data_IF_881654964459
#
_entry.id   IF_881654964459
#
_cell.length_a   1.000
_cell.length_b   1.000
_cell.length_c   1.000
_cell.angle_alpha   90.00
_cell.angle_beta   90.00
_cell.angle_gamma   90.00
#
_symmetry.space_group_name_H-M   'P 1'
#
loop_
_entity.id
_entity.type
_entity.pdbx_description
1 polymer ?
#
# COMPACT_ATOMS: atom_id res chain seq x y z
N UNK A 1 -5.34 -17.91 -36.88
CA UNK A 1 -4.89 -19.10 -36.12
C UNK A 1 -3.77 -17.97 -35.04
N UNK A 2 -4.56 -17.86 -34.29
CA UNK A 2 -4.40 -17.23 -32.65
C UNK A 2 -3.89 -17.97 -31.63
N UNK A 3 -3.17 -18.35 -30.87
CA UNK A 3 -1.99 -19.13 -29.84
C UNK A 3 -2.80 -18.52 -28.68
N UNK A 4 -3.83 -19.58 -28.22
CA UNK A 4 -3.85 -19.68 -26.72
C UNK A 4 -2.52 -19.40 -25.46
N UNK A 5 -2.38 -18.12 -24.90
CA UNK A 5 -1.86 -18.08 -23.80
C UNK A 5 -2.35 -17.79 -22.75
N UNK A 6 -3.35 -18.01 -22.51
CA UNK A 6 -4.66 -17.67 -21.50
C UNK A 6 -3.93 -18.56 -20.27
N UNK A 7 -2.83 -17.56 -19.41
CA UNK A 7 -2.13 -17.48 -18.39
C UNK A 7 -2.71 -17.89 -17.28
N UNK A 8 -3.54 -18.65 -16.30
CA UNK A 8 -4.76 -18.73 -15.37
C UNK A 8 -3.99 -17.89 -14.24
N UNK A 9 -4.91 -17.09 -13.94
CA UNK A 9 -4.78 -16.22 -12.74
C UNK A 9 -5.96 -16.19 -12.37
N UNK A 10 -6.97 -15.80 -12.96
CA UNK A 10 -8.70 -16.16 -12.26
C UNK A 10 -9.30 -17.43 -12.13
N UNK A 11 -8.60 -18.06 -13.08
CA UNK A 11 -8.75 -20.23 -12.86
C UNK A 11 -8.52 -20.56 -11.45
N UNK A 12 -7.23 -20.02 -11.18
CA UNK A 12 -6.71 -21.03 -10.15
C UNK A 12 -7.06 -20.53 -8.50
N UNK A 13 -7.60 -19.21 -8.34
CA UNK A 13 -9.28 -19.15 -7.07
C UNK A 13 -10.44 -20.68 -7.14
N UNK A 14 -10.61 -20.75 -8.84
CA UNK A 14 -11.39 -21.48 -8.39
C UNK A 14 -11.09 -23.36 -9.03
N UNK A 15 -10.13 -23.28 -9.29
CA UNK A 15 -9.39 -24.89 -9.44
C UNK A 15 -8.32 -25.06 -7.69
N UNK A 16 -7.94 -24.46 -7.31
CA UNK A 16 -7.12 -24.84 -6.29
C UNK A 16 -7.40 -26.10 -5.38
N UNK A 17 -8.97 -26.89 -5.68
CA UNK A 17 -9.09 -28.28 -5.35
C UNK A 17 -9.08 -28.57 -3.69
N UNK A 18 -9.70 -27.83 -2.94
CA UNK A 18 -9.75 -28.13 -1.71
C UNK A 18 -11.01 -29.89 -1.44
N UNK A 19 -10.58 -30.69 -1.52
CA UNK A 19 -11.73 -31.73 -1.23
C UNK A 19 -13.04 -31.80 -0.39
N UNK A 20 -13.79 -32.21 -1.26
CA UNK A 20 -15.19 -32.33 -0.18
C UNK A 20 -14.52 -33.97 0.56
N UNK A 21 -15.18 -34.04 1.99
CA UNK A 21 -15.79 -35.13 2.94
C UNK A 21 -16.62 -34.37 3.75
N UNK A 22 -17.73 -34.77 3.71
CA UNK A 22 -19.07 -35.01 4.58
C UNK A 22 -18.32 -35.72 5.55
N UNK A 23 -17.60 -35.36 6.93
CA UNK A 23 -17.58 -35.98 8.06
C UNK A 23 -18.77 -35.54 9.27
N UNK A 24 -19.94 -36.68 9.41
CA UNK A 24 -20.64 -36.22 10.89
C UNK A 24 -19.61 -35.80 11.75
N UNK A 25 -21.08 -34.92 12.65
CA UNK A 25 -20.55 -34.56 13.89
C UNK A 25 -19.85 -34.93 14.76
N UNK A 26 -18.25 -35.28 15.44
CA UNK A 26 -17.80 -35.46 16.29
C UNK A 26 -16.92 -34.56 16.90
N UNK A 27 -16.56 -34.10 17.87
CA UNK A 27 -15.49 -32.67 18.60
C UNK A 27 -14.34 -33.17 18.15
N UNK A 28 -13.13 -32.43 17.49
CA UNK A 28 -11.81 -32.91 17.38
C UNK A 28 -11.10 -31.70 17.71
N UNK A 29 -10.33 -31.94 18.83
CA UNK A 29 -9.60 -31.67 19.37
C UNK A 29 -8.65 -30.09 19.15
N UNK A 30 -8.42 -29.44 19.83
CA UNK A 30 -7.70 -28.15 20.02
C UNK A 30 -6.10 -27.96 19.93
N UNK A 31 -5.61 -27.80 18.63
CA UNK A 31 -4.25 -27.78 18.49
C UNK A 31 -3.54 -27.01 19.62
N UNK A 32 -2.63 -27.80 20.63
CA UNK A 32 -1.79 -27.39 22.14
C UNK A 32 -0.31 -27.40 21.22
N UNK A 33 0.31 -26.45 22.46
CA UNK A 33 1.01 -26.11 23.28
C UNK A 33 2.17 -25.74 22.18
N UNK A 34 2.47 -26.55 21.29
CA UNK A 34 3.98 -25.95 20.26
C UNK A 34 4.42 -24.78 19.75
N UNK A 35 3.81 -24.13 19.34
CA UNK A 35 3.94 -22.91 19.20
C UNK A 35 4.12 -22.41 19.21
N UNK A 36 3.93 -21.98 21.02
CA UNK A 36 3.90 -21.07 22.27
C UNK A 36 5.85 -21.32 22.39
N UNK A 37 6.33 -22.19 22.05
CA UNK A 37 7.74 -22.50 22.26
C UNK A 37 8.84 -22.05 21.62
N UNK A 38 8.24 -22.20 20.42
CA UNK A 38 8.99 -21.52 18.93
C UNK A 38 9.59 -20.24 18.93
N UNK A 39 8.40 -19.08 19.14
CA UNK A 39 8.60 -17.55 20.00
C UNK A 39 9.46 -17.26 20.95
N UNK A 40 9.21 -17.83 21.93
CA UNK A 40 10.24 -17.52 22.97
C UNK A 40 11.14 -18.00 22.55
N UNK A 41 11.53 -19.18 21.99
CA UNK A 41 12.86 -19.20 22.08
C UNK A 41 13.28 -18.53 21.07
N UNK A 42 13.17 -17.78 19.98
CA UNK A 42 13.82 -16.94 19.13
C UNK A 42 14.11 -15.59 19.26
N UNK A 43 13.43 -15.19 20.68
CA UNK A 43 13.08 -13.99 21.51
C UNK A 43 14.93 -13.97 22.34
N UNK A 44 14.99 -15.48 22.87
CA UNK A 44 15.89 -15.40 23.78
C UNK A 44 17.07 -15.60 22.71
N UNK A 45 17.35 -16.01 21.44
CA UNK A 45 18.34 -15.86 20.57
C UNK A 45 18.53 -14.62 20.17
N UNK A 46 17.71 -14.20 19.70
CA UNK A 46 18.03 -12.03 19.44
C UNK A 46 18.90 -11.41 20.66
N UNK A 47 18.01 -11.39 22.20
CA UNK A 47 18.51 -11.21 23.16
C UNK A 47 20.41 -11.47 23.44
N UNK A 48 20.49 -13.07 23.17
CA UNK A 48 22.12 -13.07 22.97
C UNK A 48 22.99 -12.70 21.90
N UNK A 49 22.13 -13.15 20.88
CA UNK A 49 23.04 -12.52 19.46
C UNK A 49 23.37 -10.62 20.18
N UNK A 50 21.95 -9.77 20.66
CA UNK A 50 22.25 -8.75 20.46
C UNK A 50 23.21 -8.34 21.92
N UNK A 51 23.93 -9.37 22.86
CA UNK A 51 24.52 -8.89 24.07
C UNK A 51 25.85 -9.59 23.55
N UNK A 52 25.77 -10.31 22.30
CA UNK A 52 27.44 -10.59 22.18
C UNK A 52 27.67 -9.23 20.68
N UNK A 53 27.02 -8.82 19.98
CA UNK A 53 26.91 -8.24 19.03
C UNK A 53 27.82 -6.09 20.21
N UNK A 54 27.04 -6.21 21.10
CA UNK A 54 27.29 -5.50 21.92
C UNK A 54 28.71 -5.65 22.72
N UNK A 55 28.88 -6.27 23.32
CA UNK A 55 30.38 -7.24 23.57
C UNK A 55 31.33 -7.01 22.68
N UNK A 56 31.34 -7.24 21.28
CA UNK A 56 32.33 -7.08 20.23
C UNK A 56 32.48 -5.46 19.86
N UNK A 57 31.44 -4.97 19.97
CA UNK A 57 31.80 -3.83 19.67
C UNK A 57 32.56 -2.91 21.02
N UNK A 58 32.32 -3.42 21.98
CA UNK A 58 33.32 -2.95 23.29
C UNK A 58 34.22 -3.22 23.23
N UNK A 59 34.81 -4.56 22.79
CA UNK A 59 35.83 -5.01 23.14
C UNK A 59 36.51 -5.06 21.81
N UNK A 60 36.23 -4.34 20.51
CA UNK A 60 37.00 -3.86 19.44
C UNK A 60 36.40 -2.74 19.01
N UNK A 61 37.34 -1.15 18.85
CA UNK A 61 37.07 -0.33 18.03
C UNK A 61 37.93 -0.11 16.84
N UNK A 62 37.07 -0.18 15.80
CA UNK A 62 36.90 -0.64 14.03
C UNK A 62 38.26 1.25 14.11
N UNK A 63 37.27 2.21 14.88
CA UNK A 63 37.95 3.59 14.09
C UNK A 63 39.46 3.29 14.96
N UNK A 64 39.88 2.55 16.31
CA UNK A 64 41.28 3.08 17.19
C UNK A 64 42.33 1.59 16.29
N UNK A 65 41.89 0.75 15.38
CA UNK A 65 42.56 0.33 14.49
C UNK A 65 42.52 0.53 13.34
N UNK A 66 42.21 1.36 12.72
CA UNK A 66 42.11 2.53 11.32
C UNK A 66 43.15 3.31 12.29
N UNK A 67 43.30 3.98 13.36
CA UNK A 67 43.79 4.81 13.62
C UNK A 67 45.57 4.51 13.92
N UNK A 68 45.17 3.23 14.65
CA UNK A 68 46.90 2.73 14.63
C UNK A 68 47.40 2.04 13.36
N UNK A 69 46.83 1.32 12.55
CA UNK A 69 46.82 1.05 10.86
C UNK A 69 47.71 2.51 9.99
N UNK A 70 47.19 3.62 10.52
CA UNK A 70 47.58 4.95 9.81
C UNK A 70 49.14 5.43 10.34
N UNK A 71 48.95 5.30 11.99
CA UNK A 71 49.80 5.87 12.95
C UNK A 71 51.26 4.91 12.09
N UNK A 72 51.08 3.39 12.40
CA UNK A 72 52.19 2.45 11.39
C UNK A 72 52.61 3.08 10.40
N UNK A 73 51.72 3.39 9.47
CA UNK A 73 52.04 3.70 8.10
C UNK A 73 53.07 5.08 7.96
N UNK A 74 52.11 6.02 9.16
CA UNK A 74 53.30 7.41 8.62
C UNK A 74 54.46 7.04 9.27
N UNK A 75 54.89 6.17 10.23
CA UNK A 75 56.23 5.75 10.93
C UNK A 75 57.23 5.10 10.42
N UNK A 76 56.40 4.05 9.30
CA UNK A 76 56.72 3.19 8.43
C UNK A 76 57.71 4.54 6.80
N UNK A 77 57.03 5.71 6.67
CA UNK A 77 57.39 6.45 5.80
C UNK A 77 58.33 7.14 5.88
N UNK A 78 58.56 7.46 7.52
CA UNK A 78 59.74 8.19 7.88
C UNK A 78 61.15 7.12 8.60
N UNK A 79 61.02 5.86 8.30
CA UNK A 79 61.69 4.77 8.04
C UNK A 79 63.25 5.10 7.33
N UNK A 80 64.38 5.24 7.11
CA UNK A 80 65.35 4.89 6.54
C UNK A 80 66.15 3.44 6.20
N UNK A 81 65.81 2.97 7.22
CA UNK A 81 66.18 1.31 7.14
C UNK A 81 64.83 0.23 6.32
N UNK A 82 65.88 -0.09 5.18
CA UNK A 82 65.38 -1.25 4.66
C UNK A 82 64.40 -2.23 5.74
N UNK A 83 65.47 -3.11 6.04
CA UNK A 83 64.91 -4.18 7.30
C UNK A 83 64.03 -3.91 8.32
N UNK A 84 64.07 -2.51 8.87
CA UNK A 84 63.26 -1.91 9.69
C UNK A 84 61.71 -1.41 9.09
N UNK A 85 61.86 -0.89 7.58
CA UNK A 85 60.78 -1.11 6.69
C UNK A 85 59.92 -2.19 6.64
N UNK A 86 60.58 -3.21 6.29
CA UNK A 86 59.75 -4.77 5.89
C UNK A 86 59.18 -5.51 6.98
N UNK A 87 60.32 -4.71 8.36
CA UNK A 87 59.22 -5.74 9.53
C UNK A 87 58.28 -4.91 9.78
N UNK A 88 57.76 -3.16 9.50
CA UNK A 88 56.36 -2.57 9.81
C UNK A 88 55.79 -2.81 8.79
N UNK A 89 56.15 -3.41 7.42
CA UNK A 89 55.27 -3.51 6.68
C UNK A 89 54.38 -5.19 7.00
N UNK A 90 55.44 -5.96 7.55
CA UNK A 90 54.49 -7.30 7.92
C UNK A 90 53.43 -6.82 9.05
N UNK A 91 53.95 -5.95 10.09
CA UNK A 91 53.15 -5.29 10.81
C UNK A 91 51.92 -4.87 10.33
N UNK A 92 51.84 -4.00 9.80
CA UNK A 92 50.65 -3.42 8.88
C UNK A 92 49.48 -4.50 8.26
N UNK A 93 50.56 -5.23 7.80
CA UNK A 93 49.87 -6.77 7.15
C UNK A 93 49.00 -7.55 8.30
N UNK A 94 49.36 -8.17 8.97
CA UNK A 94 48.98 -8.34 10.71
C UNK A 94 47.82 -7.87 10.87
N UNK A 95 48.12 -6.48 11.17
CA UNK A 95 46.91 -5.60 11.55
C UNK A 95 45.60 -5.61 10.61
N UNK A 96 46.26 -5.23 9.39
CA UNK A 96 44.96 -5.13 8.47
C UNK A 96 44.31 -6.59 8.54
N UNK A 97 44.89 -7.85 8.65
CA UNK A 97 44.66 -9.20 8.82
C UNK A 97 43.72 -9.31 9.87
N UNK A 98 43.95 -8.94 11.11
CA UNK A 98 43.13 -8.90 12.21
C UNK A 98 41.75 -7.95 12.12
N UNK A 99 42.19 -6.90 11.30
CA UNK A 99 40.86 -5.98 11.05
C UNK A 99 39.49 -6.83 10.46
N UNK A 100 39.95 -7.15 9.32
CA UNK A 100 39.25 -7.75 8.22
C UNK A 100 38.28 -9.14 9.39
N UNK A 101 39.19 -10.19 10.13
CA UNK A 101 38.50 -11.24 11.00
C UNK A 101 37.28 -10.46 11.62
N UNK A 102 37.24 -9.59 12.53
CA UNK A 102 36.87 -8.92 13.32
C UNK A 102 35.60 -8.50 12.52
N UNK A 103 36.13 -7.69 11.31
CA UNK A 103 34.86 -7.12 10.95
C UNK A 103 33.44 -8.29 10.14
N UNK A 104 34.42 -9.20 9.70
CA UNK A 104 34.05 -10.30 9.64
C UNK A 104 32.86 -11.35 10.49
N UNK A 105 33.50 -11.58 11.60
CA UNK A 105 33.07 -11.85 12.70
C UNK A 105 31.71 -10.83 13.19
N UNK A 106 31.71 -10.15 13.29
CA UNK A 106 30.83 -8.51 13.21
C UNK A 106 29.73 -9.01 12.39
N UNK A 107 29.90 -8.92 11.33
CA UNK A 107 29.01 -8.97 9.92
C UNK A 107 28.15 -10.66 10.15
N UNK A 108 29.24 -11.45 10.31
CA UNK A 108 28.29 -12.34 10.56
C UNK A 108 27.30 -12.73 11.53
N UNK A 109 27.35 -12.37 12.51
CA UNK A 109 26.51 -11.99 13.58
C UNK A 109 25.31 -11.31 13.60
N UNK A 110 26.09 -10.12 12.76
CA UNK A 110 24.62 -8.79 11.80
C UNK A 110 24.07 -9.49 11.36
N UNK A 111 24.09 -10.76 10.39
CA UNK A 111 23.61 -11.61 9.78
C UNK A 111 22.76 -12.71 10.35
N UNK A 112 22.81 -13.11 11.66
CA UNK A 112 22.49 -13.82 12.34
C UNK A 112 21.51 -13.56 12.95
N UNK A 113 21.78 -12.11 13.49
CA UNK A 113 20.82 -10.98 14.08
C UNK A 113 19.38 -10.89 13.26
N UNK A 114 20.02 -10.63 12.01
CA UNK A 114 18.72 -10.58 11.08
C UNK A 114 17.84 -11.39 9.97
N UNK A 115 18.50 -12.89 10.22
CA UNK A 115 18.00 -13.95 10.60
C UNK A 115 16.96 -14.39 11.38
N UNK A 116 17.08 -13.99 12.65
CA UNK A 116 16.39 -14.32 13.92
C UNK A 116 15.51 -13.47 14.17
N UNK A 117 15.58 -12.50 13.78
CA UNK A 117 15.00 -10.85 13.26
C UNK A 117 13.48 -11.64 12.60
N UNK A 118 13.99 -12.26 11.26
CA UNK A 118 13.24 -12.10 10.32
C UNK A 118 12.26 -13.51 10.54
N UNK A 119 12.97 -14.90 11.46
CA UNK A 119 12.12 -15.91 11.86
C UNK A 119 11.30 -15.02 12.93
N UNK A 120 11.72 -14.42 14.00
CA UNK A 120 10.89 -13.78 15.19
C UNK A 120 9.41 -13.17 14.19
N UNK A 121 9.89 -12.39 13.29
CA UNK A 121 9.08 -11.40 12.44
C UNK A 121 7.90 -12.47 11.33
N UNK A 122 8.65 -13.53 11.10
CA UNK A 122 7.79 -14.91 10.05
C UNK A 122 6.43 -15.54 11.31
N UNK A 123 7.07 -15.91 12.60
CA UNK A 123 6.62 -16.42 13.59
C UNK A 123 5.63 -15.60 14.05
N UNK A 124 5.71 -14.13 14.40
CA UNK A 124 4.58 -13.20 14.40
C UNK A 124 3.69 -13.18 13.63
N UNK A 125 4.13 -13.45 11.92
CA UNK A 125 3.32 -13.46 11.04
C UNK A 125 2.35 -14.23 11.39
N UNK A 126 2.97 -15.51 11.63
CA UNK A 126 2.12 -16.62 11.83
C UNK A 126 0.86 -16.53 13.47
N UNK A 127 1.27 -15.89 14.20
CA UNK A 127 0.30 -15.59 15.21
C UNK A 127 0.04 -14.68 15.29
N UNK A 128 0.24 -12.90 14.31
CA UNK A 128 -0.40 -12.19 14.23
C UNK A 128 -1.31 -12.32 12.94
N UNK A 129 -1.93 -13.92 12.97
CA UNK A 129 -3.57 -13.97 12.31
C UNK A 129 -4.32 -13.27 13.85
N UNK A 130 -4.20 -13.03 14.60
CA UNK A 130 -4.82 -11.89 15.22
C UNK A 130 -4.95 -10.53 14.46
N UNK A 131 -4.22 -10.18 13.83
CA UNK A 131 -4.66 -8.71 12.79
C UNK A 131 -5.56 -8.19 12.47
N UNK A 132 -6.31 -9.24 12.57
CA UNK A 132 -8.01 -9.19 11.36
C UNK A 132 -7.75 -9.31 10.22
N UNK A 133 -6.97 -9.75 9.47
CA UNK A 133 -6.50 -10.32 8.11
C UNK A 133 -5.95 -11.45 8.46
N UNK A 134 -7.52 -12.25 8.40
CA UNK A 134 -7.45 -13.30 8.62
C UNK A 134 -7.30 -14.31 7.57
N UNK A 135 -5.64 -14.81 6.47
CA UNK A 135 -5.83 -15.70 5.49
C UNK A 135 -6.39 -16.88 5.94
N UNK A 136 -7.58 -16.70 4.91
CA UNK A 136 -8.61 -17.71 5.13
C UNK A 136 -8.37 -18.73 4.92
N UNK A 137 -8.44 -19.65 5.59
CA UNK A 137 -7.77 -21.00 6.38
C UNK A 137 -8.45 -21.36 7.50
N UNK A 138 -8.74 -20.75 8.38
CA UNK A 138 -9.32 -21.16 10.37
C UNK A 138 -10.54 -20.52 10.67
N UNK A 139 -11.67 -20.52 9.73
CA UNK A 139 -12.96 -20.86 10.03
C UNK A 139 -14.13 -21.24 9.77
N UNK A 140 -15.00 -22.20 10.03
CA UNK A 140 -16.30 -22.40 9.17
C UNK A 140 -17.21 -21.51 9.94
N UNK A 141 -17.91 -20.93 8.65
CA UNK A 141 -18.74 -19.48 9.38
C UNK A 141 -20.12 -19.59 8.84
N UNK A 142 -20.95 -19.70 9.66
CA UNK A 142 -22.16 -19.50 9.61
C UNK A 142 -22.71 -18.34 8.84
N UNK A 143 -23.23 -18.36 7.56
CA UNK A 143 -23.46 -17.59 6.52
C UNK A 143 -24.25 -16.34 6.50
N UNK A 144 -25.10 -16.71 7.68
CA UNK A 144 -26.47 -15.76 7.74
C UNK A 144 -25.87 -14.08 8.71
N UNK A 145 -25.47 -14.47 9.23
CA UNK A 145 -24.88 -13.01 9.99
C UNK A 145 -24.07 -12.05 9.84
N UNK A 146 -23.60 -11.75 8.20
CA UNK A 146 -22.51 -11.28 7.49
C UNK A 146 -22.57 -10.29 6.58
N UNK A 147 -22.30 -9.46 6.20
CA UNK A 147 -21.72 -8.38 5.34
C UNK A 147 -20.42 -8.89 4.18
N UNK A 148 -20.66 -8.56 3.17
CA UNK A 148 -19.53 -9.24 2.28
C UNK A 148 -19.60 -8.05 1.60
N UNK A 149 -18.20 -7.04 1.06
CA UNK A 149 -17.68 -6.31 0.41
C UNK A 149 -16.54 -6.18 -0.27
N UNK A 150 -16.67 -5.93 -1.59
CA UNK A 150 -15.46 -6.08 -1.93
C UNK A 150 -14.88 -4.12 -2.84
N UNK A 151 -13.82 -4.43 -2.31
CA UNK A 151 -12.81 -2.80 -2.65
C UNK A 151 -12.31 -2.57 -3.57
N UNK A 152 -12.01 -2.13 -5.04
CA UNK A 152 -11.17 -1.58 -5.81
C UNK A 152 -10.59 -0.47 -6.04
N UNK A 153 -9.22 -0.24 -5.54
CA UNK A 153 -8.19 0.83 -5.66
C UNK A 153 -7.99 1.38 -7.20
N UNK A 154 -8.80 1.89 -8.06
CA UNK A 154 -8.70 1.94 -9.42
C UNK A 154 -7.89 2.99 -9.63
N UNK A 155 -7.74 3.46 -10.82
CA UNK A 155 -6.74 4.77 -11.89
C UNK A 155 -7.98 6.11 -11.60
N UNK A 156 -9.18 6.24 -11.69
CA UNK A 156 -9.91 7.01 -12.02
C UNK A 156 -10.67 7.66 -10.68
N UNK A 157 -11.57 6.35 -10.18
CA UNK A 157 -11.76 6.93 -8.53
C UNK A 157 -10.39 6.28 -7.82
N UNK A 158 -10.46 7.16 -6.11
CA UNK A 158 -9.48 6.91 -5.16
C UNK A 158 -10.17 5.50 -4.45
N UNK A 159 -11.52 4.86 -4.40
CA UNK A 159 -11.99 4.00 -4.04
C UNK A 159 -13.69 3.61 -4.41
N UNK A 160 -13.41 2.38 -4.90
CA UNK A 160 -14.90 1.76 -5.34
C UNK A 160 -15.41 0.89 -4.66
N UNK A 161 -16.57 1.01 -3.77
CA UNK A 161 -16.91 -0.29 -2.99
C UNK A 161 -18.15 -0.45 -3.18
N UNK A 162 -18.16 -2.37 -3.80
CA UNK A 162 -19.68 -2.98 -3.47
C UNK A 162 -20.18 -3.89 -2.48
N UNK A 163 -21.07 -3.47 -2.10
CA UNK A 163 -21.83 -4.73 -1.33
C UNK A 163 -21.98 -5.85 -2.07
N UNK A 164 -21.88 -6.84 -1.72
CA UNK A 164 -22.05 -8.19 -2.67
C UNK A 164 -23.31 -9.10 -1.40
N UNK A 165 -24.38 -9.61 -1.38
CA UNK A 165 -25.05 -10.36 -0.59
C UNK A 165 -24.73 -12.26 -0.63
N UNK A 166 -24.63 -12.57 -0.07
CA UNK A 166 -24.81 -14.39 -0.13
C UNK A 166 -25.34 -14.85 -1.12
N UNK A 167 -26.57 -14.08 -1.73
CA UNK A 167 -27.52 -14.65 -2.77
C UNK A 167 -26.85 -14.42 -3.64
N UNK A 168 -26.80 -13.21 -4.35
CA UNK A 168 -25.94 -12.57 -5.21
C UNK A 168 -24.32 -13.88 -5.51
N UNK A 169 -23.74 -13.93 -4.77
CA UNK A 169 -22.24 -14.75 -4.42
C UNK A 169 -22.83 -16.09 -4.71
N UNK A 170 -23.80 -16.53 -4.57
CA UNK A 170 -24.66 -18.22 -4.83
C UNK A 170 -24.75 -18.19 -6.39
N UNK A 171 -25.69 -17.15 -6.64
CA UNK A 171 -26.22 -17.11 -8.11
C UNK A 171 -24.90 -16.81 -9.17
N UNK A 172 -24.28 -16.13 -9.18
CA UNK A 172 -22.74 -16.10 -9.99
C UNK A 172 -22.21 -16.99 -9.95
N UNK A 173 -21.91 -17.98 -8.92
CA UNK A 173 -21.60 -19.62 -8.73
C UNK A 173 -21.95 -20.35 -9.74
N UNK A 174 -23.78 -20.18 -9.27
CA UNK A 174 -24.07 -21.40 -9.96
C UNK A 174 -24.31 -20.68 -11.72
N UNK A 175 -24.57 -19.72 -12.06
CA UNK A 175 -23.82 -19.37 -13.43
C UNK A 175 -22.88 -19.48 -13.91
N UNK A 176 -21.83 -19.68 -13.28
CA UNK A 176 -20.30 -20.19 -13.62
C UNK A 176 -20.00 -21.90 -13.98
N UNK A 177 -20.73 -22.37 -13.02
CA UNK A 177 -20.86 -23.75 -12.94
C UNK A 177 -21.58 -24.42 -14.25
N UNK A 178 -22.71 -23.50 -14.34
CA UNK A 178 -23.58 -23.90 -15.73
C UNK A 178 -22.79 -23.61 -17.07
N UNK A 179 -21.81 -22.65 -17.16
CA UNK A 179 -21.85 -22.42 -18.88
C UNK A 179 -19.85 -22.60 -18.74
N UNK A 180 -19.10 -23.80 -17.21
CA UNK A 180 -18.04 -23.99 -17.83
C UNK A 180 -17.92 -25.82 -17.06
N UNK A 181 -18.28 -26.54 -17.32
CA UNK A 181 -19.21 -27.63 -17.42
C UNK A 181 -17.67 -28.85 -17.47
N UNK A 182 -16.62 -28.02 -18.55
CA UNK A 182 -15.90 -28.82 -18.71
C UNK A 182 -14.40 -28.93 -17.48
N UNK A 183 -14.89 -27.65 -16.47
CA UNK A 183 -13.94 -27.44 -15.81
C UNK A 183 -13.67 -28.87 -14.64
N UNK A 184 -12.56 -29.62 -14.84
CA UNK A 184 -12.62 -31.32 -14.23
C UNK A 184 -12.78 -31.37 -12.80
N UNK A 185 -12.71 -29.80 -12.33
CA UNK A 185 -13.23 -29.80 -10.63
C UNK A 185 -14.79 -30.14 -9.89
N UNK A 186 -15.61 -29.63 -11.63
CA UNK A 186 -17.05 -29.77 -11.17
C UNK A 186 -17.48 -31.21 -11.62
N UNK A 187 -17.85 -32.02 -10.75
CA UNK A 187 -18.38 -33.43 -10.36
C UNK A 187 -19.69 -33.13 -9.53
N UNK A 188 -19.94 -32.74 -10.61
CA UNK A 188 -22.08 -33.32 -10.05
C UNK A 188 -22.95 -32.06 -11.43
N UNK A 189 -23.92 -32.69 -11.50
CA UNK A 189 -25.36 -32.39 -12.55
C UNK A 189 -25.50 -30.86 -12.24
N UNK A 190 -25.85 -30.11 -13.59
CA UNK A 190 -26.23 -28.96 -14.18
C UNK A 190 -27.46 -29.03 -13.49
N UNK A 191 -27.66 -27.90 -12.10
CA UNK A 191 -29.06 -27.16 -11.61
C UNK A 191 -29.47 -26.56 -12.73
N UNK A 192 -30.52 -27.47 -13.40
CA UNK A 192 -31.69 -27.06 -14.49
C UNK A 192 -32.43 -26.05 -13.01
N UNK A 193 -32.41 -24.55 -13.03
CA UNK A 193 -33.16 -23.95 -12.51
C UNK A 193 -32.79 -22.14 -13.10
N UNK A 194 -33.39 -21.75 -14.10
CA UNK A 194 -33.61 -20.43 -14.04
C UNK A 194 -33.15 -19.46 -13.56
N UNK A 195 -32.04 -19.12 -14.63
CA UNK A 195 -31.01 -17.47 -13.77
C UNK A 195 -32.15 -16.41 -13.88
N UNK A 196 -32.24 -16.01 -12.66
CA UNK A 196 -33.33 -14.49 -12.51
C UNK A 196 -32.29 -13.38 -12.84
N UNK A 197 -33.29 -12.77 -13.87
CA UNK A 197 -32.41 -11.73 -14.55
C UNK A 197 -32.17 -10.57 -13.86
N UNK A 198 -33.03 -10.77 -12.56
CA UNK A 198 -32.89 -9.55 -11.58
C UNK A 198 -31.31 -9.22 -11.32
N UNK A 199 -30.62 -10.40 -11.01
CA UNK A 199 -29.01 -10.46 -10.84
C UNK A 199 -28.38 -9.99 -11.59
N UNK A 200 -28.34 -9.70 -13.10
CA UNK A 200 -27.51 -9.33 -13.86
C UNK A 200 -27.08 -7.63 -14.08
N UNK A 201 -27.50 -6.51 -13.08
CA UNK A 201 -27.19 -5.11 -12.92
C UNK A 201 -25.89 -5.51 -11.97
N UNK A 202 -24.82 -4.81 -12.26
CA UNK A 202 -23.93 -4.63 -11.47
C UNK A 202 -24.49 -3.99 -10.23
N UNK A 203 -23.80 -4.41 -8.52
CA UNK A 203 -24.95 -3.50 -7.70
C UNK A 203 -24.14 -2.44 -7.14
N UNK A 204 -24.99 -1.52 -6.46
CA UNK A 204 -24.84 -0.10 -6.00
C UNK A 204 -23.14 0.06 -5.26
N UNK A 205 -22.78 0.73 -5.89
CA UNK A 205 -21.08 1.02 -5.49
C UNK A 205 -21.25 2.23 -4.42
N UNK A 206 -20.50 2.66 -3.65
CA UNK A 206 -19.97 3.59 -3.09
C UNK A 206 -18.68 4.27 -3.77
N UNK A 207 -18.58 5.41 -3.99
CA UNK A 207 -17.20 5.82 -4.93
C UNK A 207 -16.69 6.98 -3.88
N UNK A 208 -15.52 6.99 -3.95
CA UNK A 208 -14.49 7.55 -3.04
C UNK A 208 -13.89 8.66 -4.60
N UNK A 209 -13.83 9.69 -4.11
CA UNK A 209 -12.85 10.57 -5.19
C UNK A 209 -11.65 11.19 -4.65
N UNK A 210 -10.80 11.29 -5.21
CA UNK A 210 -9.36 12.14 -4.68
C UNK A 210 -9.78 13.97 -4.68
N UNK A 211 -10.32 14.34 -5.65
CA UNK A 211 -11.59 15.45 -4.97
C UNK A 211 -11.68 15.89 -4.22
N UNK A 212 -12.89 14.90 -3.77
CA UNK A 212 -13.56 15.23 -2.29
C UNK A 212 -12.76 14.94 -1.36
N UNK A 213 -11.56 13.80 -1.43
CA UNK A 213 -10.63 14.00 0.46
C UNK A 213 -9.84 15.38 0.09
N UNK A 214 -9.30 15.30 -0.87
CA UNK A 214 -8.46 16.74 -1.03
C UNK A 214 -9.07 18.24 -0.44
N UNK A 215 -10.24 18.17 -1.15
CA UNK A 215 -11.41 19.33 -0.35
C UNK A 215 -11.26 19.42 0.95
N UNK A 216 -12.03 18.04 1.68
CA UNK A 216 -11.74 17.96 3.14
C UNK A 216 -10.83 17.96 3.81
N UNK A 217 -9.67 17.55 3.18
CA UNK A 217 -8.44 17.15 3.89
C UNK A 217 -7.92 18.79 4.04
N UNK A 218 -8.40 19.80 3.70
CA UNK A 218 -7.92 21.45 3.57
C UNK A 218 -6.79 21.52 2.70
N UNK A 219 -6.65 20.59 1.65
CA UNK A 219 -5.39 20.93 1.07
C UNK A 219 -5.19 22.11 0.02
N UNK A 220 -6.39 22.21 -0.43
CA UNK A 220 -6.23 23.67 -1.70
C UNK A 220 -6.62 24.42 -0.19
N UNK A 221 -7.04 24.98 0.75
CA UNK A 221 -6.78 25.92 1.38
C UNK A 221 -5.06 26.63 2.44
N UNK A 222 -4.56 24.98 2.10
CA UNK A 222 -2.89 25.19 2.42
C UNK A 222 -2.42 25.58 1.10
N UNK A 223 -2.78 25.01 -0.38
CA UNK A 223 -1.82 25.92 -1.02
C UNK A 223 -2.30 26.98 -1.46
N UNK A 224 -3.67 27.63 -1.00
CA UNK A 224 -4.02 29.19 -0.76
C UNK A 224 -3.73 29.98 0.13
N UNK A 225 -3.00 29.09 1.05
CA UNK A 225 -2.42 30.27 2.72
C UNK A 225 -1.23 30.36 1.89
N UNK A 226 -0.04 28.87 1.68
CA UNK A 226 1.01 29.06 0.93
C UNK A 226 1.61 30.33 0.01
N UNK A 227 0.71 30.19 -0.99
CA UNK A 227 0.71 30.52 -2.30
C UNK A 227 0.44 32.41 -1.79
N UNK A 228 -0.43 32.77 -0.83
CA UNK A 228 -0.50 34.06 -0.55
C UNK A 228 0.81 34.60 0.20
N UNK A 229 1.14 33.50 1.13
CA UNK A 229 2.46 33.97 1.90
C UNK A 229 3.48 34.35 1.41
N UNK A 230 3.47 33.64 -0.16
CA UNK A 230 4.72 33.79 -1.22
C UNK A 230 4.56 34.85 -2.01
N UNK A 231 3.14 35.16 -2.54
CA UNK A 231 2.97 35.91 -3.56
C UNK A 231 1.88 37.08 -2.95
N UNK A 232 2.07 37.85 -2.16
CA UNK A 232 1.15 39.15 -2.19
C UNK A 232 1.57 40.15 -2.83
N UNK A 233 1.45 39.79 -4.03
CA UNK A 233 1.14 41.41 -4.80
C UNK A 233 -0.18 41.97 -3.94
N UNK A 234 -0.06 43.38 -4.03
CA UNK A 234 -1.12 44.41 -3.53
C UNK A 234 -2.07 43.86 -4.83
N UNK A 235 -3.37 43.41 -4.47
CA UNK A 235 -4.59 43.80 -4.69
C UNK A 235 -5.11 44.87 -4.69
N UNK A 236 -5.14 45.41 -5.20
CA UNK A 236 -5.81 46.71 -5.34
C UNK A 236 -7.43 47.13 -5.55
N UNK A 237 -7.74 47.25 -4.49
CA UNK A 237 -8.87 47.37 -4.21
C UNK A 237 -9.43 47.05 -3.08
N UNK A 238 -9.60 47.96 -2.06
CA UNK A 238 -10.26 48.63 -0.67
C UNK A 238 -9.92 48.85 0.13
N UNK A 239 -9.91 50.26 0.88
CA UNK A 239 -10.37 50.31 2.26
C UNK A 239 -9.24 49.84 3.67
N UNK A 240 -8.30 51.38 3.52
CA UNK A 240 -7.44 51.84 4.88
C UNK A 240 -7.88 51.20 6.07
N UNK A 241 -7.57 50.44 6.83
CA UNK A 241 -6.97 50.57 8.02
C UNK A 241 -5.48 50.55 8.80
N UNK A 242 -5.12 52.19 8.92
CA UNK A 242 -4.17 52.45 9.39
C UNK A 242 -4.05 51.97 11.03
N UNK A 243 -3.53 51.26 11.51
CA UNK A 243 -3.24 51.08 12.94
C UNK A 243 -2.39 50.00 13.10
N UNK A 244 -0.82 50.51 13.47
CA UNK A 244 0.36 49.57 14.00
C UNK A 244 0.99 48.27 13.51
N UNK A 245 0.29 48.16 12.46
CA UNK A 245 0.63 46.79 11.78
C UNK A 245 1.30 46.55 10.07
N UNK A 246 1.76 47.85 9.38
CA UNK A 246 2.13 47.89 8.80
C UNK A 246 4.02 47.25 8.33
N UNK A 247 4.53 47.64 9.35
CA UNK A 247 5.64 47.51 9.15
C UNK A 247 6.07 46.04 9.42
N UNK A 248 5.45 45.28 10.37
CA UNK A 248 5.22 43.62 10.23
C UNK A 248 4.88 43.19 8.94
N UNK A 249 3.58 43.43 8.25
CA UNK A 249 2.99 43.27 7.20
C UNK A 249 4.33 43.42 6.11
N UNK A 250 4.96 44.60 5.83
CA UNK A 250 5.80 44.64 4.75
C UNK A 250 7.07 43.63 5.02
N UNK A 251 7.27 43.74 5.98
CA UNK A 251 8.92 42.74 6.36
C UNK A 251 8.39 40.93 5.89
N UNK A 252 7.17 40.65 6.50
CA UNK A 252 6.54 39.11 5.89
C UNK A 252 6.62 39.04 4.71
N UNK A 253 6.09 40.38 3.48
CA UNK A 253 6.13 40.14 2.45
C UNK A 253 7.02 40.15 1.63
N UNK A 254 8.55 40.36 2.31
CA UNK A 254 9.79 40.06 1.86
C UNK A 254 10.49 38.62 1.98
N UNK A 255 10.27 38.57 2.79
CA UNK A 255 10.61 37.36 3.07
C UNK A 255 9.73 35.80 2.84
N UNK A 256 8.36 36.64 2.04
CA UNK A 256 7.75 35.62 1.14
C UNK A 256 7.98 35.34 -0.10
N UNK A 257 8.99 36.70 -0.64
CA UNK A 257 9.07 36.89 -1.93
C UNK A 257 10.30 35.59 -2.58
N UNK A 258 11.45 36.14 -1.19
CA UNK A 258 12.79 35.64 -0.98
C UNK A 258 12.64 33.98 -1.21
N UNK A 259 11.42 33.55 -0.36
CA UNK A 259 11.04 32.28 -0.27
C UNK A 259 10.81 31.58 -1.66
N UNK A 260 10.24 32.46 -2.23
CA UNK A 260 9.60 31.68 -4.00
C UNK A 260 10.59 32.14 -4.69
N UNK A 261 11.48 33.03 -4.81
CA UNK A 261 13.03 33.10 -5.32
C UNK A 261 13.92 31.87 -5.34
N UNK A 262 14.33 31.82 -3.88
CA UNK A 262 14.82 30.47 -3.66
C UNK A 262 14.51 29.19 -3.96
N UNK A 263 13.20 29.03 -4.33
CA UNK A 263 12.87 27.85 -4.72
C UNK A 263 12.74 27.78 -6.13
N UNK A 264 12.27 28.62 -6.41
CA UNK A 264 12.36 28.74 -8.20
C UNK A 264 13.58 28.48 -8.81
N UNK A 265 14.83 28.88 -7.98
CA UNK A 265 15.85 29.15 -8.18
C UNK A 265 16.63 27.51 -8.15
N UNK A 266 16.19 27.03 -7.20
CA UNK A 266 16.13 25.30 -6.77
C UNK A 266 15.72 24.10 -7.90
N UNK A 267 14.34 24.71 -8.07
CA UNK A 267 13.70 23.89 -8.91
C UNK A 267 14.52 24.17 -10.63
N UNK A 268 15.07 25.43 -11.21
CA UNK A 268 15.76 25.27 -12.28
C UNK A 268 16.92 24.33 -11.84
N UNK A 269 17.96 24.74 -10.81
CA UNK A 269 18.99 23.86 -10.61
C UNK A 269 18.46 22.42 -10.89
N UNK A 270 17.52 21.69 -10.01
CA UNK A 270 16.99 20.29 -10.21
C UNK A 270 16.89 19.59 -11.65
N UNK A 271 16.62 20.85 -12.36
CA UNK A 271 16.33 20.06 -13.70
C UNK A 271 17.46 20.25 -14.66
N UNK A 272 18.63 21.24 -14.31
CA UNK A 272 19.93 21.36 -15.18
C UNK A 272 20.47 20.21 -14.50
N UNK A 273 21.03 19.95 -13.06
CA UNK A 273 21.32 18.84 -12.72
C UNK A 273 21.22 17.59 -11.52
N UNK A 274 21.74 17.04 -11.74
CA UNK A 274 21.28 15.59 -10.72
C UNK A 274 20.75 16.55 -9.35
N UNK A 275 20.10 15.89 -8.50
CA UNK A 275 19.39 16.53 -7.36
C UNK A 275 20.27 15.77 -5.99
N UNK A 276 21.12 14.75 -6.50
CA UNK A 276 22.27 13.75 -5.78
C UNK A 276 23.63 14.70 -5.91
N UNK A 277 23.89 15.74 -6.86
CA UNK A 277 25.22 16.41 -7.03
C UNK A 277 25.52 17.19 -6.14
N UNK A 278 27.14 17.30 -5.96
CA UNK A 278 27.46 18.07 -4.93
C UNK A 278 27.27 19.70 -5.10
N UNK A 279 26.98 20.06 -6.36
CA UNK A 279 26.57 21.06 -7.00
C UNK A 279 25.23 21.82 -6.51
N UNK A 280 24.28 20.48 -6.28
CA UNK A 280 22.67 21.26 -6.33
C UNK A 280 22.78 21.38 -4.48
N UNK A 281 23.52 20.19 -3.67
CA UNK A 281 23.50 20.31 -2.62
C UNK A 281 24.45 21.41 -1.60
N UNK A 282 25.41 21.91 -2.27
CA UNK A 282 25.84 23.41 -2.04
C UNK A 282 25.05 24.83 -2.21
N UNK A 283 24.15 25.01 -3.59
CA UNK A 283 22.91 25.60 -3.28
C UNK A 283 21.65 25.44 -2.72
N UNK A 284 21.56 24.00 -1.98
CA UNK A 284 20.56 23.91 -1.32
C UNK A 284 20.78 24.41 0.08
N UNK A 285 21.99 24.28 0.26
CA UNK A 285 22.68 24.72 1.94
C UNK A 285 22.62 25.94 1.74
N UNK A 286 22.57 26.85 0.89
CA UNK A 286 22.80 28.36 0.42
C UNK A 286 21.61 28.77 1.05
N UNK A 287 20.39 28.35 0.56
CA UNK A 287 18.81 29.01 0.80
C UNK A 287 18.44 28.12 2.15
N UNK A 288 18.81 26.91 2.33
CA UNK A 288 18.74 26.21 3.72
C UNK A 288 17.64 27.27 4.65
N UNK A 289 18.62 28.69 5.28
CA UNK A 289 18.19 29.01 5.94
C UNK A 289 17.11 29.68 6.77
N UNK A 290 16.90 30.12 5.07
CA UNK A 290 15.95 31.26 4.63
C UNK A 290 14.48 29.81 4.77
N UNK A 291 14.46 29.40 3.76
CA UNK A 291 13.25 28.19 3.65
C UNK A 291 13.29 27.11 5.05
N UNK A 292 13.94 27.13 5.65
CA UNK A 292 13.74 26.50 7.60
C UNK A 292 12.88 27.54 7.92
N UNK A 293 13.15 29.15 8.37
CA UNK A 293 13.07 30.21 9.16
C UNK A 293 11.43 29.93 8.35
N UNK A 294 11.01 30.02 6.98
CA UNK A 294 9.85 30.03 6.48
C UNK A 294 8.71 28.84 7.15
N UNK A 295 9.46 27.91 6.37
CA UNK A 295 8.50 26.24 6.79
C UNK A 295 8.45 25.93 7.92
N UNK A 296 9.54 26.09 8.94
CA UNK A 296 9.14 25.83 10.43
C UNK A 296 8.91 26.58 11.38
N UNK A 297 8.20 27.84 10.43
CA UNK A 297 7.99 29.19 11.75
C UNK A 297 6.73 28.31 11.94
N UNK A 298 6.58 28.53 13.53
CA UNK A 298 5.08 28.77 14.18
C UNK A 298 3.66 29.13 13.41
N UNK A 299 3.46 30.01 12.32
CA UNK A 299 2.48 29.75 11.62
C UNK A 299 2.30 28.50 10.80
N UNK A 300 3.45 28.18 9.86
CA UNK A 300 3.82 27.20 9.45
C UNK A 300 3.76 26.26 9.72
N UNK A 301 3.76 25.57 11.10
CA UNK A 301 3.72 24.39 11.80
C UNK A 301 2.37 24.46 12.58
N UNK A 302 1.67 25.49 12.45
CA UNK A 302 0.21 25.69 13.05
C UNK A 302 -0.67 25.09 11.70
N UNK A 303 -0.38 25.77 10.55
CA UNK A 303 -1.35 25.68 9.32
C UNK A 303 -0.73 23.46 9.13
N UNK A 304 0.35 23.49 9.31
CA UNK A 304 0.77 21.88 8.97
C UNK A 304 -0.14 20.95 10.26
N UNK A 305 -0.09 20.95 11.45
CA UNK A 305 -1.00 20.41 11.95
C UNK A 305 -2.59 20.75 12.20
N UNK A 306 -2.97 22.15 11.06
CA UNK A 306 -4.44 21.65 11.33
C UNK A 306 -4.53 20.88 10.13
N UNK A 307 -3.82 20.93 9.18
CA UNK A 307 -4.19 20.19 7.91
C UNK A 307 -4.00 18.23 8.43
N UNK A 308 -2.95 17.99 8.85
CA UNK A 308 -2.55 16.76 9.22
C UNK A 308 -3.70 16.21 10.24
N UNK A 309 -4.31 17.19 11.22
CA UNK A 309 -5.34 16.31 11.84
C UNK A 309 -6.91 16.37 10.91
N UNK A 310 -7.19 17.70 10.05
CA UNK A 310 -7.97 17.29 8.91
C UNK A 310 -7.95 16.25 8.24
N UNK A 311 -7.01 15.84 7.85
CA UNK A 311 -6.14 15.04 7.00
C UNK A 311 -6.88 13.36 7.40
N UNK A 312 -6.76 13.05 8.83
CA UNK A 312 -6.53 12.29 9.99
C UNK A 312 -8.49 12.08 10.15
N UNK A 313 -9.08 12.98 10.60
CA UNK A 313 -10.34 13.25 10.74
C UNK A 313 -11.06 12.68 9.39
N UNK A 314 -10.97 12.86 8.02
CA UNK A 314 -11.22 12.94 6.90
C UNK A 314 -10.82 11.58 5.95
N UNK A 315 -9.90 10.82 6.30
CA UNK A 315 -9.77 9.56 6.05
C UNK A 315 -10.85 8.23 6.95
N UNK A 316 -10.54 9.11 8.76
CA UNK A 316 -11.57 8.19 9.56
C UNK A 316 -12.90 8.19 9.10
N UNK A 317 -13.44 9.79 8.51
CA UNK A 317 -14.87 9.49 8.11
C UNK A 317 -15.56 8.85 6.75
N UNK A 318 -14.31 8.70 6.03
CA UNK A 318 -14.39 8.60 4.88
C UNK A 318 -14.78 6.87 4.51
N UNK A 319 -13.30 6.56 5.74
CA UNK A 319 -13.78 5.16 5.70
C UNK A 319 -15.02 4.41 6.55
N UNK A 320 -15.36 5.15 7.49
CA UNK A 320 -16.84 4.73 8.15
C UNK A 320 -17.83 5.40 6.93
N UNK A 321 -18.38 6.10 6.54
CA UNK A 321 -19.05 6.27 5.34
C UNK A 321 -19.17 5.26 4.19
N UNK A 322 -18.33 4.40 4.14
CA UNK A 322 -17.76 3.41 3.16
C UNK A 322 -18.34 1.95 4.09
N UNK A 323 -18.11 1.76 5.06
CA UNK A 323 -18.26 0.83 5.68
C UNK A 323 -19.93 1.13 6.41
N UNK A 324 -20.36 1.76 6.44
CA UNK A 324 -21.86 2.93 6.85
C UNK A 324 -22.76 2.15 5.65
N UNK A 325 -22.58 2.19 4.76
CA UNK A 325 -22.76 2.17 3.33
C UNK A 325 -22.82 0.38 2.80
N UNK A 326 -21.83 -0.61 2.72
CA UNK A 326 -21.96 -1.34 3.38
C UNK A 326 -22.97 -2.09 4.21
N UNK A 327 -22.56 -1.74 5.81
CA UNK A 327 -23.73 -2.41 6.81
C UNK A 327 -25.14 -2.24 6.63
N UNK A 328 -25.61 -0.84 5.96
CA UNK A 328 -26.34 -0.14 6.51
C UNK A 328 -26.71 0.26 7.43
N UNK A 329 -27.78 -0.26 8.01
CA UNK A 329 -28.59 -0.18 9.24
C UNK A 329 -27.95 -1.53 10.27
N UNK A 330 -27.64 -2.65 9.88
CA UNK A 330 -26.90 -4.17 9.77
C UNK A 330 -26.01 -3.83 11.21
N UNK A 331 -26.43 -5.20 11.76
CA UNK A 331 -25.33 -5.18 12.71
C UNK A 331 -24.31 -6.34 12.37
N UNK A 332 -24.58 -7.12 11.25
CA UNK A 332 -24.02 -7.80 10.92
C UNK A 332 -22.36 -7.66 10.98
N UNK A 333 -21.50 -9.01 11.27
CA UNK A 333 -19.99 -8.88 10.93
C UNK A 333 -19.94 -8.33 9.40
N UNK A 334 -19.09 -7.33 9.66
CA UNK A 334 -18.32 -6.91 7.89
C UNK A 334 -17.53 -7.39 7.51
N UNK A 335 -17.20 -8.21 6.65
CA UNK A 335 -16.02 -9.20 5.55
C UNK A 335 -16.31 -8.04 4.19
N UNK A 336 -14.82 -7.13 4.14
CA UNK A 336 -14.05 -6.24 3.26
C UNK A 336 -13.09 -7.61 2.37
N UNK A 337 -13.12 -7.51 1.07
CA UNK A 337 -12.53 -7.85 -0.30
C UNK A 337 -12.19 -6.69 -0.58
N UNK A 338 -10.67 -6.73 -0.40
CA UNK A 338 -9.69 -5.24 -0.78
C UNK A 338 -8.68 -5.68 -1.72
N UNK A 339 -8.50 -5.10 -2.92
CA UNK A 339 -7.70 -5.65 -4.02
C UNK A 339 -5.74 -5.35 -3.02
N UNK A 340 -5.07 -5.88 -3.68
CA UNK A 340 -3.97 -5.76 -3.27
C UNK A 340 -2.89 -4.74 -4.13
N UNK A 341 -3.46 -4.10 -5.80
CA UNK A 341 -3.13 -3.54 -6.76
C UNK A 341 -3.35 -2.28 -6.27
N UNK A 342 -2.25 -0.97 -7.04
CA UNK A 342 -2.65 0.32 -6.93
C UNK A 342 -3.01 1.33 -5.98
N UNK A 343 -1.56 0.79 -4.75
CA UNK A 343 -1.49 1.75 -4.02
C UNK A 343 -1.90 3.65 -4.72
N UNK A 344 -0.87 3.37 -5.63
CA UNK A 344 -0.69 5.31 -6.01
C UNK A 344 -0.59 6.28 -5.23
N UNK A 345 0.26 6.07 -4.20
CA UNK A 345 0.88 7.22 -3.69
C UNK A 345 1.81 7.93 -4.29
N UNK A 346 1.25 9.20 -4.02
CA UNK A 346 2.09 10.00 -4.32
C UNK A 346 1.72 10.90 -5.75
N UNK A 347 0.67 10.02 -6.70
CA UNK A 347 0.51 10.24 -7.71
C UNK A 347 -0.46 11.20 -7.92
N UNK A 348 -1.24 11.84 -9.02
CA UNK A 348 -2.28 12.63 -9.25
C UNK A 348 -3.23 11.59 -10.12
N UNK A 349 -4.70 12.07 -9.30
CA UNK A 349 -5.71 11.67 -10.57
C UNK A 349 -6.48 13.03 -10.88
N UNK A 350 -6.44 13.35 -12.17
CA UNK A 350 -7.09 14.87 -12.36
C UNK A 350 -6.78 16.32 -11.54
N UNK A 351 -5.25 15.94 -11.47
CA UNK A 351 -4.49 17.23 -10.54
C UNK A 351 -5.41 17.31 -9.13
N UNK A 352 -5.97 16.19 -8.49
CA UNK A 352 -5.79 15.86 -6.91
C UNK A 352 -4.87 14.50 -6.44
N UNK A 353 -4.48 15.04 -5.37
CA UNK A 353 -3.44 13.77 -5.12
C UNK A 353 -4.25 12.48 -4.86
N UNK A 354 -3.69 11.41 -5.30
CA UNK A 354 -4.07 10.42 -5.27
C UNK A 354 -3.53 9.85 -3.49
N UNK A 355 -4.48 10.25 -2.65
CA UNK A 355 -4.27 9.47 -1.50
C UNK A 355 -4.30 8.43 -1.40
N UNK A 356 -4.05 7.06 -2.31
CA UNK A 356 -4.22 5.37 -2.10
C UNK A 356 -3.28 5.29 -1.11
N UNK A 357 -2.76 3.95 -0.85
CA UNK A 357 -2.24 3.12 0.07
C UNK A 357 -2.74 2.44 0.97
N UNK A 358 -2.33 1.57 2.23
CA UNK A 358 -2.16 0.86 3.00
C UNK A 358 -3.33 1.48 3.95
N UNK A 359 -3.22 2.78 4.15
CA UNK A 359 -4.57 3.38 5.19
C UNK A 359 -5.78 3.04 5.28
N UNK A 360 -6.72 3.25 3.93
CA UNK A 360 -8.03 2.37 3.88
C UNK A 360 -8.08 1.41 4.47
N UNK A 361 -7.34 0.05 4.27
CA UNK A 361 -7.43 -1.47 4.57
C UNK A 361 -7.55 -1.24 6.32
N UNK A 362 -6.01 -0.52 6.23
CA UNK A 362 -5.79 -0.64 8.12
C UNK A 362 -6.62 0.20 8.86
N UNK A 363 -7.65 1.13 8.26
CA UNK A 363 -8.92 1.94 9.12
C UNK A 363 -10.21 1.07 9.48
N UNK A 364 -9.87 -0.22 7.92
CA UNK A 364 -11.34 -1.29 7.89
C UNK A 364 -11.00 -2.47 9.29
N UNK A 365 -9.71 -3.24 9.26
CA UNK A 365 -9.49 -3.64 10.04
C UNK A 365 -9.92 -3.67 11.43
N UNK A 366 -9.84 -2.35 11.80
CA UNK A 366 -10.33 -2.24 13.43
C UNK A 366 -11.93 -2.41 13.56
N UNK A 367 -12.45 -2.42 12.77
CA UNK A 367 -14.00 -2.65 12.35
C UNK A 367 -14.34 -3.99 12.01
N UNK A 368 -13.53 -4.27 11.16
CA UNK A 368 -14.36 -5.33 9.81
C UNK A 368 -12.92 -6.55 9.81
N UNK A 369 -13.75 -7.67 9.38
CA UNK A 369 -12.57 -8.91 8.45
C UNK A 369 -11.80 -8.53 7.29
N UNK A 370 -10.95 -8.19 7.22
CA UNK A 370 -10.66 -7.70 5.98
C UNK A 370 -9.63 -8.98 5.02
N UNK A 371 -10.11 -9.23 3.42
CA UNK A 371 -9.15 -10.23 2.90
C UNK A 371 -8.42 -9.48 1.89
N UNK A 372 -7.01 -9.49 1.49
CA UNK A 372 -6.51 -8.49 0.56
C UNK A 372 -6.77 -10.19 -0.69
N UNK A 373 -7.13 -9.43 -1.71
CA UNK A 373 -7.40 -10.57 -2.80
C UNK A 373 -6.37 -9.85 -4.26
N UNK A 374 -5.79 -11.25 -5.18
CA UNK A 374 -5.34 -10.22 -6.00
C UNK A 374 -6.31 -9.72 -7.27
N UNK A 375 -5.77 -8.99 -7.51
CA UNK A 375 -6.60 -8.04 -9.02
C UNK A 375 -6.43 -8.31 -10.06
N UNK A 376 -5.73 -9.22 -10.42
CA UNK A 376 -5.11 -10.16 -11.35
C UNK A 376 -6.56 -9.92 -12.08
N UNK A 377 -6.63 -9.24 -13.78
CA UNK A 377 -7.50 -9.47 -14.90
C UNK A 377 -9.15 -8.93 -14.08
N UNK A 378 -9.13 -8.56 -13.26
CA UNK A 378 -10.52 -7.67 -12.86
C UNK A 378 -11.28 -6.92 -13.14
N UNK A 379 -10.05 -6.24 -14.34
CA UNK A 379 -10.55 -4.74 -15.07
C UNK A 379 -10.65 -5.51 -16.29
N UNK A 380 -10.46 -6.37 -16.27
CA UNK A 380 -10.19 -6.95 -18.00
C UNK A 380 -10.61 -8.36 -18.59
N UNK A 381 -11.35 -8.74 -17.79
CA UNK A 381 -12.68 -9.81 -18.12
C UNK A 381 -14.04 -9.47 -17.46
N UNK A 382 -14.70 -10.31 -18.60
CA UNK A 382 -16.64 -9.94 -18.10
C UNK A 382 -16.85 -10.62 -16.76
N UNK A 383 -17.35 -10.30 -15.93
CA UNK A 383 -17.42 -11.04 -15.00
C UNK A 383 -18.75 -12.06 -14.93
N UNK A 384 -19.43 -12.32 -15.77
CA UNK A 384 -20.91 -13.10 -16.24
C UNK A 384 -19.79 -14.23 -16.88
N UNK A 385 -19.51 -13.98 -18.16
CA UNK A 385 -19.21 -15.19 -19.12
C UNK A 385 -17.49 -15.29 -19.08
N UNK A 386 -16.90 -14.35 -18.82
CA UNK A 386 -15.04 -14.58 -17.98
C UNK A 386 -14.19 -14.10 -19.46
N UNK A 387 -14.79 -13.68 -20.83
CA UNK A 387 -14.23 -13.21 -22.04
C UNK A 387 -13.79 -11.93 -21.45
N UNK A 388 -12.67 -11.44 -22.42
CA UNK A 388 -11.68 -10.35 -22.07
C UNK A 388 -12.72 -9.24 -23.05
N UNK A 389 -12.80 -7.96 -22.00
CA UNK A 389 -13.96 -6.67 -22.16
C UNK A 389 -13.01 -6.00 -22.59
N UNK A 390 -13.52 -4.83 -23.70
CA UNK A 390 -12.95 -3.73 -24.20
C UNK A 390 -13.61 -2.71 -23.91
N UNK A 391 -13.19 -1.59 -23.76
CA UNK A 391 -13.29 -0.29 -23.68
C UNK A 391 -14.58 0.15 -24.76
N UNK A 392 -15.90 0.69 -23.94
CA UNK A 392 -17.40 0.58 -24.72
C UNK A 392 -16.88 1.92 -25.36
N UNK A 393 -17.65 2.03 -26.91
CA UNK A 393 -17.53 3.27 -27.39
C UNK A 393 -18.42 3.75 -27.54
N UNK A 394 -19.22 5.07 -28.08
CA UNK A 394 -20.04 5.89 -28.30
C UNK A 394 -20.52 5.27 -29.70
N UNK A 395 -21.80 5.79 -30.45
CA UNK A 395 -22.11 5.72 -31.43
C UNK A 395 -21.23 6.52 -32.87
N UNK A 396 -20.64 8.27 -32.21
CA UNK A 396 -19.42 8.34 -32.88
C UNK A 396 -18.01 7.67 -32.71
N UNK A 397 -17.99 6.03 -32.53
CA UNK A 397 -17.02 5.55 -32.12
C UNK A 397 -15.60 5.81 -31.09
N UNK A 398 -16.39 7.48 -30.08
CA UNK A 398 -15.48 7.68 -29.07
C UNK A 398 -15.35 6.55 -27.75
N UNK A 399 -14.00 6.56 -27.51
CA UNK A 399 -13.91 5.52 -26.38
C UNK A 399 -15.06 6.29 -24.98
N UNK A 400 -15.54 5.22 -24.06
CA UNK A 400 -16.57 5.70 -22.85
C UNK A 400 -15.08 5.29 -21.54
N UNK A 401 -14.39 6.07 -21.36
CA UNK A 401 -13.90 6.11 -20.18
C UNK A 401 -14.51 5.91 -19.17
N UNK A 402 -13.79 4.40 -18.82
CA UNK A 402 -14.49 3.82 -17.43
C UNK A 402 -15.81 3.10 -17.93
N UNK A 403 -15.83 2.90 -18.75
CA UNK A 403 -16.93 1.48 -19.14
C UNK A 403 -16.50 0.64 -20.06
N UNK A 404 -16.80 -0.64 -20.02
CA UNK A 404 -16.06 -1.95 -20.17
C UNK A 404 -17.73 -2.53 -20.88
N UNK A 405 -17.37 -2.94 -21.99
CA UNK A 405 -17.98 -4.10 -23.24
C UNK A 405 -17.68 -5.00 -23.08
N UNK A 406 -18.43 -6.42 -22.66
CA UNK A 406 -18.12 -7.96 -23.74
C UNK A 406 -18.37 -8.00 -25.12
N UNK A 407 -17.58 -8.78 -25.22
CA UNK A 407 -17.61 -8.94 -26.77
C UNK A 407 -18.14 -10.35 -26.96
N UNK A 408 -18.16 -11.43 -26.25
CA UNK A 408 -18.91 -12.33 -25.98
C UNK A 408 -20.69 -12.18 -26.31
N UNK A 409 -21.06 -12.55 -27.63
CA UNK A 409 -22.54 -12.83 -27.97
C UNK A 409 -23.29 -13.64 -27.10
N UNK A 410 -22.68 -14.91 -26.61
CA UNK A 410 -23.08 -15.96 -25.90
C UNK A 410 -23.45 -15.24 -24.67
N UNK A 411 -22.40 -14.28 -24.02
CA UNK A 411 -22.75 -13.92 -22.33
C UNK A 411 -24.42 -13.33 -22.22
N UNK A 412 -24.66 -13.80 -21.40
CA UNK A 412 -25.94 -13.82 -20.40
C UNK A 412 -25.84 -11.90 -20.43
N UNK A 413 -25.61 -11.14 -19.96
CA UNK A 413 -25.87 -10.03 -20.10
C UNK A 413 -25.62 -9.19 -21.22
N UNK A 414 -24.81 -9.76 -22.26
CA UNK A 414 -25.17 -9.35 -23.99
C UNK A 414 -26.60 -9.89 -24.33
N UNK A 415 -27.00 -11.08 -24.56
CA UNK A 415 -28.43 -11.70 -24.12
C UNK A 415 -29.46 -10.67 -24.09
N UNK A 416 -28.96 -10.04 -22.73
CA UNK A 416 -30.37 -8.97 -21.91
C UNK A 416 -30.11 -7.40 -22.17
N UNK A 417 -28.99 -7.40 -23.30
CA UNK A 417 -28.88 -5.75 -23.22
C UNK A 417 -27.84 -5.02 -22.50
N UNK A 418 -27.39 -5.88 -21.38
CA UNK A 418 -26.46 -5.56 -20.17
C UNK A 418 -24.56 -5.53 -20.71
N UNK A 419 -24.43 -5.88 -22.01
CA UNK A 419 -22.87 -6.14 -22.26
C UNK A 419 -22.18 -4.91 -21.66
N UNK A 420 -22.35 -3.54 -21.72
CA UNK A 420 -21.71 -2.16 -21.19
C UNK A 420 -22.31 -1.90 -19.49
N UNK A 421 -20.74 -1.91 -19.17
CA UNK A 421 -21.34 -1.99 -17.40
C UNK A 421 -19.87 -0.84 -17.10
N UNK A 422 -19.82 -0.55 -15.99
CA UNK A 422 -19.34 0.17 -14.94
C UNK A 422 -17.91 -0.47 -14.59
N UNK A 423 -16.51 0.00 -15.55
CA UNK A 423 -15.29 -1.00 -14.81
C UNK A 423 -15.01 -0.81 -13.42
N UNK A 424 -14.86 -0.01 -12.82
CA UNK A 424 -13.96 0.22 -11.44
C UNK A 424 -15.42 -1.10 -10.75
N UNK A 425 -16.34 -0.46 -11.34
CA UNK A 425 -17.42 -1.63 -10.10
C UNK A 425 -17.49 -3.41 -10.59
N UNK A 426 -17.61 -3.73 -11.74
CA UNK A 426 -17.31 -4.82 -12.20
C UNK A 426 -15.85 -5.19 -11.41
N UNK A 427 -14.43 -4.81 -11.59
CA UNK A 427 -13.49 -4.88 -10.66
C UNK A 427 -13.89 -5.00 -8.95
N UNK A 428 -14.22 -4.23 -8.44
CA UNK A 428 -14.67 -4.04 -6.85
C UNK A 428 -15.37 -5.50 -7.08
N UNK A 429 -16.69 -6.00 -7.96
CA UNK A 429 -17.27 -7.02 -7.64
C UNK A 429 -16.74 -8.35 -7.65
N UNK A 430 -15.72 -8.50 -8.48
CA UNK A 430 -14.68 -9.57 -9.19
C UNK A 430 -13.71 -9.75 -7.93
N UNK A 431 -13.47 -8.89 -7.31
CA UNK A 431 -12.70 -8.63 -5.79
C UNK A 431 -13.62 -9.40 -5.01
N UNK A 432 -15.01 -8.51 -4.56
CA UNK A 432 -15.55 -9.66 -3.72
C UNK A 432 -16.06 -10.81 -4.12
N UNK A 433 -16.04 -11.61 -5.39
CA UNK A 433 -16.31 -12.67 -5.49
C UNK A 433 -15.13 -13.58 -4.83
N UNK A 434 -13.80 -12.99 -5.36
CA UNK A 434 -12.72 -13.66 -4.81
C UNK A 434 -12.55 -14.07 -3.41
N UNK A 435 -12.86 -12.87 -2.86
CA UNK A 435 -12.50 -12.92 -1.15
C UNK A 435 -13.77 -13.45 -0.85
N UNK A 436 -14.68 -13.58 -1.48
CA UNK A 436 -15.99 -15.07 -0.32
C UNK A 436 -15.22 -16.19 -0.91
N UNK A 437 -15.32 -16.56 -2.39
CA UNK A 437 -14.50 -17.82 -2.39
C UNK A 437 -13.32 -18.09 -1.59
N UNK A 438 -12.62 -17.20 -1.30
CA UNK A 438 -11.61 -17.39 0.06
C UNK A 438 -12.41 -17.86 1.26
N UNK A 439 -12.79 -16.45 1.73
CA UNK A 439 -13.67 -17.17 3.09
C UNK A 439 -14.56 -17.79 3.41
N UNK A 440 -15.12 -18.36 2.01
CA UNK A 440 -16.20 -19.40 2.37
C UNK A 440 -15.76 -20.71 1.97
N UNK A 441 -14.63 -20.63 1.17
CA UNK A 441 -14.54 -22.03 0.95
C UNK A 441 -12.93 -22.19 0.98
N UNK A 442 -12.47 -21.73 1.81
CA UNK A 442 -10.74 -21.70 2.06
C UNK A 442 -10.69 -23.60 2.90
N UNK A 443 -9.96 -24.30 2.37
CA UNK A 443 -9.13 -25.49 3.67
C UNK A 443 -7.83 -24.99 3.70
#
# INVERSE_FOLDING_TARGET
MYRFLVRPGLITCVLSGSRFIERDAGPIHIATAESFKSSAEANKQIISLEQQLRKKQESFSLVDMDRAIKDLKRARNLMVDGKERDISAANIKDMKRKRWEQYKSMKETHLLLKEARRRCYAARIEDDSNDGVIRAEKSALITEQRTFSGSDYGLKSMSVTVAISPKMFSNHLKYYNDNHSENPFLKSRPVTQSTDSRFYPLPRAHKLSAKDINHKCLKCKMSSKLEKAKKKTVSTHGVLKESSSSFNHQYLQEEGRQVQQAEDKLSKLAKSLDVNSKNYFVHNMQERKLLRSFYFSTAMCRLRRSIELATIRTKDRAAAAERRFVKGGSNNALVMGIGNAGTGVGSTIKGYDRRGGKWLPKLHTRYAKVAMTDEYMTSQLCLYCYFPIVHAKTSSNKTVLGSARSLNPKCEAFKHGRACNNTDVMSATAIEISAMTKFLYSR
#
